data_IF_335247858550
#
_entry.id   IF_335247858550
#
_cell.length_a   1.000
_cell.length_b   1.000
_cell.length_c   1.000
_cell.angle_alpha   90.00
_cell.angle_beta   90.00
_cell.angle_gamma   90.00
#
_symmetry.space_group_name_H-M   'P 1'
#
loop_
_entity.id
_entity.type
_entity.pdbx_description
1 polymer ?
2 polymer ?
3 polymer ?
4 non-polymer ?
5 non-polymer ?
6 non-polymer ?
7 water ?
#
loop_
_entity_poly.entity_id
_entity_poly.type
_entity_poly.pdbx_seq_one_letter_code
_entity_poly.pdbx_strand_id
2 'polydeoxyribonucleotide' '(A5L)(CFL)(CFL)(A9Z)' ?
#
# COMPACT_ATOMS: atom_id res chain seq x y z
N UNK A 2 22.24 -6.67 -10.07
CA UNK A 2 21.94 -7.89 -10.83
C UNK A 2 20.46 -8.03 -11.06
N UNK A 3 20.06 -8.87 -12.01
CA UNK A 3 18.67 -9.18 -12.26
C UNK A 3 18.34 -10.50 -11.57
N UNK A 4 17.17 -10.55 -10.92
CA UNK A 4 16.78 -11.77 -10.21
C UNK A 4 16.24 -12.79 -11.19
N UNK A 5 16.76 -14.01 -11.13
CA UNK A 5 16.22 -15.12 -11.90
C UNK A 5 15.10 -15.76 -11.09
N UNK A 6 13.86 -15.51 -11.48
CA UNK A 6 12.73 -16.00 -10.70
C UNK A 6 12.65 -17.52 -10.68
N UNK A 7 13.39 -18.22 -11.54
CA UNK A 7 13.42 -19.67 -11.58
C UNK A 7 14.49 -20.26 -10.66
N UNK A 8 15.24 -19.43 -9.93
CA UNK A 8 16.30 -19.87 -9.04
C UNK A 8 15.83 -19.71 -7.62
N UNK A 9 15.40 -20.80 -6.94
CA UNK A 9 14.79 -20.62 -5.61
C UNK A 9 15.73 -20.01 -4.57
N UNK A 10 17.01 -20.35 -4.63
CA UNK A 10 17.98 -19.81 -3.68
C UNK A 10 18.13 -18.30 -3.86
N UNK A 11 18.28 -17.84 -5.11
CA UNK A 11 18.32 -16.39 -5.33
C UNK A 11 17.02 -15.74 -4.88
N UNK A 12 15.88 -16.36 -5.21
CA UNK A 12 14.58 -15.83 -4.83
C UNK A 12 14.44 -15.75 -3.32
N UNK A 13 14.91 -16.76 -2.60
CA UNK A 13 14.80 -16.71 -1.15
C UNK A 13 15.71 -15.64 -0.56
N UNK A 14 16.92 -15.48 -1.11
CA UNK A 14 17.80 -14.40 -0.68
C UNK A 14 17.16 -13.04 -0.91
N UNK A 15 16.53 -12.85 -2.06
CA UNK A 15 15.83 -11.61 -2.36
C UNK A 15 14.68 -11.38 -1.40
N UNK A 16 13.92 -12.45 -1.11
CA UNK A 16 12.80 -12.33 -0.19
C UNK A 16 13.25 -12.02 1.23
N UNK A 17 14.35 -12.65 1.70
CA UNK A 17 14.82 -12.34 3.05
C UNK A 17 15.23 -10.88 3.19
N UNK A 18 15.88 -10.32 2.17
CA UNK A 18 16.16 -8.89 2.20
C UNK A 18 14.87 -8.08 2.30
N UNK A 19 13.90 -8.41 1.44
CA UNK A 19 12.63 -7.69 1.40
C UNK A 19 11.91 -7.74 2.75
N UNK A 20 11.77 -8.94 3.32
CA UNK A 20 10.98 -9.13 4.54
C UNK A 20 11.65 -8.53 5.77
N UNK A 21 12.97 -8.36 5.76
CA UNK A 21 13.67 -7.90 6.95
C UNK A 21 14.07 -6.43 6.88
N UNK A 22 13.91 -5.79 5.71
CA UNK A 22 14.28 -4.39 5.54
C UNK A 22 13.27 -3.47 6.23
N UNK A 23 13.73 -2.42 6.91
CA UNK A 23 12.80 -1.40 7.43
C UNK A 23 12.08 -0.64 6.33
N UNK A 24 12.52 -0.75 5.07
CA UNK A 24 11.85 -0.14 3.93
C UNK A 24 10.95 -1.11 3.19
N UNK A 25 10.74 -2.30 3.73
CA UNK A 25 9.98 -3.30 3.00
C UNK A 25 8.52 -2.89 2.84
N UNK A 26 7.94 -3.35 1.73
CA UNK A 26 6.58 -3.02 1.33
C UNK A 26 5.95 -4.28 0.76
N UNK A 27 4.70 -4.57 1.13
CA UNK A 27 4.05 -5.76 0.57
C UNK A 27 3.99 -5.68 -0.97
N UNK A 28 3.81 -4.48 -1.53
CA UNK A 28 3.73 -4.34 -2.98
C UNK A 28 5.09 -4.46 -3.67
N UNK A 29 6.18 -4.56 -2.91
CA UNK A 29 7.48 -4.90 -3.44
C UNK A 29 7.84 -6.35 -3.18
N UNK A 30 7.03 -7.09 -2.42
CA UNK A 30 7.29 -8.51 -2.28
C UNK A 30 7.08 -9.20 -3.62
N UNK A 31 7.81 -10.30 -3.84
CA UNK A 31 7.58 -11.07 -5.06
C UNK A 31 6.18 -11.70 -5.08
N UNK A 32 5.56 -11.88 -3.91
CA UNK A 32 4.17 -12.32 -3.88
C UNK A 32 3.23 -11.36 -4.58
N UNK A 33 3.59 -10.09 -4.66
CA UNK A 33 2.73 -9.12 -5.31
C UNK A 33 2.61 -9.39 -6.81
N UNK A 34 3.66 -9.93 -7.43
CA UNK A 34 3.59 -10.31 -8.84
C UNK A 34 2.58 -11.42 -9.06
N UNK A 35 2.38 -12.29 -8.06
CA UNK A 35 1.35 -13.32 -8.18
C UNK A 35 -0.05 -12.72 -8.12
N UNK A 36 -0.24 -11.66 -7.34
CA UNK A 36 -1.51 -10.96 -7.32
C UNK A 36 -1.75 -10.27 -8.65
N UNK A 37 -0.76 -9.49 -9.11
CA UNK A 37 -0.81 -8.79 -10.39
C UNK A 37 -0.40 -9.74 -11.51
N UNK A 38 -1.13 -10.86 -11.62
CA UNK A 38 -0.71 -11.89 -12.56
C UNK A 38 -0.86 -11.49 -14.03
N UNK A 39 -1.53 -10.38 -14.33
CA UNK A 39 -1.61 -9.85 -15.67
C UNK A 39 -0.48 -8.89 -16.01
N UNK A 40 0.49 -8.71 -15.11
CA UNK A 40 1.68 -7.89 -15.34
C UNK A 40 2.90 -8.80 -15.44
N UNK A 41 3.96 -8.29 -16.06
CA UNK A 41 5.20 -9.06 -16.21
C UNK A 41 6.23 -8.63 -15.17
N UNK A 42 6.77 -9.55 -14.37
CA UNK A 42 7.72 -9.14 -13.32
C UNK A 42 9.15 -9.09 -13.83
N UNK A 43 9.85 -8.04 -13.39
CA UNK A 43 11.29 -7.88 -13.61
C UNK A 43 11.83 -7.31 -12.30
N UNK A 44 12.78 -8.01 -11.68
CA UNK A 44 13.27 -7.64 -10.35
C UNK A 44 14.78 -7.51 -10.36
N UNK A 45 15.28 -6.45 -9.73
CA UNK A 45 16.72 -6.20 -9.70
C UNK A 45 17.13 -5.88 -8.27
N UNK A 46 18.44 -5.97 -8.02
CA UNK A 46 18.96 -5.66 -6.70
C UNK A 46 20.43 -5.27 -6.83
N UNK A 47 20.95 -4.70 -5.77
CA UNK A 47 22.35 -4.33 -5.64
C UNK A 47 22.93 -5.04 -4.42
N UNK A 48 24.23 -5.33 -4.48
CA UNK A 48 24.91 -5.98 -3.36
C UNK A 48 26.03 -5.07 -2.87
N UNK A 49 26.40 -5.25 -1.60
CA UNK A 49 27.54 -4.53 -1.03
C UNK A 49 28.82 -5.27 -1.40
N UNK A 50 29.96 -4.79 -0.89
CA UNK A 50 31.24 -5.44 -1.18
C UNK A 50 31.35 -6.83 -0.56
N UNK A 51 30.54 -7.14 0.44
CA UNK A 51 30.51 -8.48 1.02
C UNK A 51 29.54 -9.41 0.31
N UNK A 52 28.79 -8.93 -0.68
CA UNK A 52 27.86 -9.76 -1.40
C UNK A 52 26.47 -9.81 -0.82
N UNK A 53 26.18 -9.05 0.23
CA UNK A 53 24.85 -8.98 0.79
C UNK A 53 23.98 -8.02 0.00
N UNK A 54 22.71 -8.35 -0.15
CA UNK A 54 21.80 -7.43 -0.84
C UNK A 54 21.62 -6.19 0.02
N UNK A 55 21.76 -5.02 -0.61
CA UNK A 55 21.58 -3.75 0.09
C UNK A 55 20.42 -2.94 -0.46
N UNK A 56 19.86 -3.32 -1.60
CA UNK A 56 18.79 -2.54 -2.22
C UNK A 56 18.11 -3.42 -3.27
N UNK A 57 16.79 -3.31 -3.36
CA UNK A 57 16.07 -4.11 -4.34
C UNK A 57 14.91 -3.31 -4.92
N UNK A 58 14.55 -3.66 -6.15
CA UNK A 58 13.42 -3.05 -6.84
C UNK A 58 12.62 -4.11 -7.59
N UNK A 59 11.37 -4.29 -7.18
CA UNK A 59 10.46 -5.22 -7.85
C UNK A 59 9.60 -4.44 -8.82
N UNK A 60 9.75 -4.72 -10.11
CA UNK A 60 9.00 -4.04 -11.14
C UNK A 60 7.93 -4.96 -11.70
N UNK A 61 6.84 -4.35 -12.16
CA UNK A 61 5.82 -5.05 -12.93
C UNK A 61 5.59 -4.25 -14.20
N UNK A 62 5.55 -4.95 -15.34
CA UNK A 62 5.46 -4.31 -16.65
C UNK A 62 4.04 -4.48 -17.19
N UNK A 63 3.43 -3.36 -17.59
CA UNK A 63 2.09 -3.40 -18.15
C UNK A 63 2.02 -2.88 -19.57
N UNK A 64 0.95 -3.25 -20.28
CA UNK A 64 0.77 -2.79 -21.65
C UNK A 64 0.24 -1.36 -21.69
N UNK A 65 0.46 -0.71 -22.82
CA UNK A 65 0.00 0.63 -23.13
C UNK A 65 -0.60 0.60 -24.52
N UNK A 66 -1.22 1.69 -24.96
CA UNK A 66 -1.68 1.79 -26.36
C UNK A 66 -0.57 2.00 -27.38
N UNK A 67 0.69 1.85 -26.98
CA UNK A 67 1.85 2.03 -27.83
C UNK A 67 2.66 0.75 -27.84
N UNK A 68 3.79 0.77 -28.56
CA UNK A 68 4.65 -0.40 -28.61
C UNK A 68 5.52 -0.55 -27.36
N UNK A 69 5.36 0.32 -26.37
CA UNK A 69 6.20 0.33 -25.19
C UNK A 69 5.42 -0.15 -23.96
N UNK A 70 6.14 -0.78 -23.03
CA UNK A 70 5.59 -1.15 -21.74
C UNK A 70 5.69 -0.01 -20.73
N UNK A 71 4.83 -0.09 -19.71
CA UNK A 71 4.88 0.77 -18.54
C UNK A 71 5.50 -0.04 -17.40
N UNK A 72 6.65 0.40 -16.90
CA UNK A 72 7.36 -0.31 -15.83
C UNK A 72 7.09 0.39 -14.51
N UNK A 73 6.62 -0.37 -13.52
CA UNK A 73 6.10 0.23 -12.29
C UNK A 73 6.58 -0.55 -11.07
N UNK A 74 7.23 0.15 -10.11
CA UNK A 74 7.70 -0.45 -8.87
C UNK A 74 6.86 0.16 -7.75
N UNK A 75 5.72 -0.48 -7.48
CA UNK A 75 4.74 0.05 -6.53
C UNK A 75 5.32 0.16 -5.13
N UNK A 76 5.32 1.40 -4.62
CA UNK A 76 5.86 1.76 -3.29
C UNK A 76 7.31 1.30 -3.13
N UNK A 77 8.03 1.19 -4.24
CA UNK A 77 9.43 0.81 -4.18
C UNK A 77 10.29 2.00 -4.52
N UNK A 78 11.60 1.81 -4.61
CA UNK A 78 12.35 0.59 -4.30
C UNK A 78 12.49 0.41 -2.79
N UNK A 79 13.08 -0.70 -2.38
CA UNK A 79 13.29 -1.02 -0.97
C UNK A 79 14.75 -0.70 -0.70
N UNK A 80 14.94 0.48 -0.09
CA UNK A 80 16.22 1.07 0.27
C UNK A 80 15.86 2.44 0.81
N UNK A 81 16.85 3.23 1.24
CA UNK A 81 16.62 4.64 1.57
C UNK A 81 16.65 5.45 0.28
N UNK A 82 15.48 5.81 -0.26
CA UNK A 82 15.45 6.50 -1.54
C UNK A 82 16.01 7.91 -1.47
N UNK A 83 16.13 8.50 -0.27
CA UNK A 83 16.83 9.79 -0.16
C UNK A 83 18.33 9.67 -0.39
N UNK A 84 18.88 8.46 -0.41
CA UNK A 84 20.28 8.24 -0.78
C UNK A 84 20.31 8.12 -2.30
N UNK A 85 20.28 9.28 -2.99
CA UNK A 85 19.97 9.28 -4.42
C UNK A 85 21.11 8.71 -5.25
N UNK A 86 22.36 8.84 -4.79
CA UNK A 86 23.45 8.19 -5.50
C UNK A 86 23.27 6.68 -5.54
N UNK A 87 22.85 6.08 -4.42
CA UNK A 87 22.53 4.66 -4.43
C UNK A 87 21.27 4.39 -5.25
N UNK A 88 20.27 5.27 -5.16
CA UNK A 88 19.07 5.11 -5.98
C UNK A 88 19.42 5.09 -7.46
N UNK A 89 20.32 5.99 -7.91
CA UNK A 89 20.72 6.03 -9.31
C UNK A 89 21.33 4.71 -9.76
N UNK A 90 22.18 4.11 -8.92
CA UNK A 90 22.79 2.83 -9.23
C UNK A 90 21.75 1.73 -9.34
N UNK A 91 20.77 1.69 -8.43
CA UNK A 91 19.72 0.67 -8.53
C UNK A 91 18.86 0.89 -9.77
N UNK A 92 18.46 2.14 -10.02
CA UNK A 92 17.68 2.45 -11.22
C UNK A 92 18.46 2.08 -12.48
N UNK A 93 19.77 2.31 -12.52
CA UNK A 93 20.56 1.90 -13.69
C UNK A 93 20.46 0.39 -13.91
N UNK A 94 20.52 -0.39 -12.82
CA UNK A 94 20.36 -1.84 -12.94
C UNK A 94 18.98 -2.20 -13.46
N UNK A 95 17.95 -1.52 -12.97
CA UNK A 95 16.60 -1.77 -13.45
C UNK A 95 16.47 -1.45 -14.94
N UNK A 96 17.06 -0.33 -15.36
CA UNK A 96 16.98 0.10 -16.75
C UNK A 96 17.66 -0.91 -17.67
N UNK A 97 18.82 -1.45 -17.26
CA UNK A 97 19.44 -2.53 -18.02
C UNK A 97 18.48 -3.70 -18.17
N UNK A 98 17.87 -4.14 -17.06
CA UNK A 98 16.97 -5.29 -17.10
C UNK A 98 15.75 -5.05 -17.97
N UNK A 99 15.31 -3.78 -18.08
CA UNK A 99 14.14 -3.52 -18.93
C UNK A 99 14.48 -3.60 -20.41
N UNK A 100 15.75 -3.39 -20.77
CA UNK A 100 16.25 -3.71 -22.11
C UNK A 100 15.47 -2.97 -23.21
N UNK A 101 15.14 -1.71 -22.93
CA UNK A 101 14.50 -0.86 -23.91
C UNK A 101 13.03 -1.12 -24.14
N UNK A 102 12.40 -1.95 -23.31
CA UNK A 102 11.02 -2.34 -23.57
C UNK A 102 9.99 -1.38 -23.00
N UNK A 103 10.40 -0.54 -22.05
CA UNK A 103 9.49 0.36 -21.36
C UNK A 103 9.80 1.81 -21.70
N UNK A 104 8.75 2.64 -21.70
CA UNK A 104 8.93 4.07 -21.91
C UNK A 104 9.28 4.82 -20.63
N UNK A 105 9.01 4.22 -19.48
CA UNK A 105 9.24 4.87 -18.19
C UNK A 105 9.44 3.78 -17.16
N UNK A 106 10.23 4.09 -16.14
CA UNK A 106 10.17 3.33 -14.89
C UNK A 106 9.68 4.29 -13.81
N UNK A 107 8.52 3.97 -13.25
CA UNK A 107 7.89 4.77 -12.21
C UNK A 107 8.00 4.04 -10.88
N UNK A 108 8.37 4.78 -9.83
CA UNK A 108 8.35 4.27 -8.48
C UNK A 108 7.81 5.35 -7.55
N UNK A 109 7.06 4.94 -6.54
CA UNK A 109 6.32 5.88 -5.70
C UNK A 109 6.51 5.49 -4.24
N UNK A 110 7.71 5.74 -3.70
CA UNK A 110 8.04 5.28 -2.35
C UNK A 110 7.35 6.10 -1.28
N UNK A 111 7.15 5.48 -0.12
CA UNK A 111 6.50 6.13 1.01
C UNK A 111 7.52 6.95 1.77
N UNK A 112 7.96 8.01 1.13
CA UNK A 112 8.89 8.97 1.73
C UNK A 112 8.26 10.35 1.65
N UNK A 113 8.40 11.12 2.73
CA UNK A 113 7.75 12.42 2.81
C UNK A 113 8.12 13.33 1.64
N UNK A 114 7.14 14.05 1.12
CA UNK A 114 7.45 15.14 0.21
C UNK A 114 8.31 16.16 0.94
N UNK A 115 9.31 16.69 0.24
CA UNK A 115 10.01 17.91 0.66
C UNK A 115 10.53 18.62 -0.57
N UNK A 116 10.66 19.95 -0.46
CA UNK A 116 11.22 20.73 -1.57
C UNK A 116 12.64 20.29 -1.88
N UNK A 117 13.45 20.07 -0.85
CA UNK A 117 14.85 19.70 -1.06
C UNK A 117 14.97 18.35 -1.77
N UNK A 118 14.12 17.38 -1.38
CA UNK A 118 14.18 16.07 -2.01
C UNK A 118 13.64 16.13 -3.43
N UNK A 119 12.54 16.85 -3.64
CA UNK A 119 12.01 17.03 -4.99
C UNK A 119 13.04 17.67 -5.91
N UNK A 120 13.73 18.69 -5.41
CA UNK A 120 14.75 19.35 -6.22
C UNK A 120 15.91 18.40 -6.53
N UNK A 121 16.33 17.60 -5.54
CA UNK A 121 17.44 16.66 -5.79
C UNK A 121 17.04 15.63 -6.84
N UNK A 122 15.84 15.08 -6.75
CA UNK A 122 15.42 14.10 -7.76
C UNK A 122 15.44 14.72 -9.15
N UNK A 123 14.90 15.93 -9.28
CA UNK A 123 14.89 16.60 -10.57
C UNK A 123 16.32 16.89 -11.05
N UNK A 124 17.22 17.25 -10.13
CA UNK A 124 18.62 17.46 -10.48
C UNK A 124 19.25 16.20 -11.07
N UNK A 125 18.83 15.03 -10.57
CA UNK A 125 19.35 13.77 -11.05
C UNK A 125 18.64 13.29 -12.31
N UNK A 126 17.76 14.09 -12.89
CA UNK A 126 17.13 13.77 -14.14
C UNK A 126 15.76 13.11 -14.05
N UNK A 127 15.25 12.86 -12.84
CA UNK A 127 13.92 12.25 -12.70
C UNK A 127 12.82 13.29 -12.94
N UNK A 128 11.67 12.82 -13.40
CA UNK A 128 10.49 13.65 -13.52
C UNK A 128 9.59 13.29 -12.36
N UNK A 129 9.21 14.26 -11.54
CA UNK A 129 8.42 13.98 -10.35
C UNK A 129 7.00 14.48 -10.52
N UNK A 130 6.07 13.75 -9.91
CA UNK A 130 4.64 14.04 -10.01
C UNK A 130 4.12 14.10 -8.58
N UNK A 131 3.90 15.31 -8.08
CA UNK A 131 3.36 15.46 -6.73
C UNK A 131 2.50 16.71 -6.64
N UNK A 132 3.00 17.79 -6.02
CA UNK A 132 2.17 18.98 -5.89
C UNK A 132 1.85 19.64 -7.23
N UNK A 133 2.62 19.33 -8.28
CA UNK A 133 2.36 19.90 -9.60
C UNK A 133 1.18 19.25 -10.31
N UNK A 134 0.60 18.18 -9.76
CA UNK A 134 -0.56 17.51 -10.36
C UNK A 134 -1.67 17.35 -9.32
N UNK A 135 -1.54 18.02 -8.17
CA UNK A 135 -2.46 17.81 -7.05
C UNK A 135 -3.90 18.17 -7.41
N UNK A 136 -4.08 19.11 -8.35
CA UNK A 136 -5.43 19.56 -8.70
C UNK A 136 -6.26 18.42 -9.28
N UNK A 137 -5.62 17.44 -9.91
CA UNK A 137 -6.32 16.30 -10.48
C UNK A 137 -6.87 15.35 -9.42
N UNK A 138 -6.61 15.60 -8.14
CA UNK A 138 -7.22 14.84 -7.06
C UNK A 138 -6.44 13.60 -6.69
N UNK A 139 -7.10 12.76 -5.89
CA UNK A 139 -6.47 11.56 -5.34
C UNK A 139 -5.89 10.67 -6.44
N UNK A 140 -6.61 10.49 -7.54
CA UNK A 140 -6.16 9.60 -8.59
C UNK A 140 -5.30 10.30 -9.64
N UNK A 141 -4.79 11.49 -9.33
CA UNK A 141 -3.74 12.09 -10.17
C UNK A 141 -2.54 11.16 -10.28
N UNK A 142 -2.22 10.47 -9.20
CA UNK A 142 -1.20 9.44 -9.14
C UNK A 142 -1.89 8.10 -8.93
N UNK A 143 -1.17 7.02 -9.26
CA UNK A 143 -1.73 5.67 -9.13
C UNK A 143 -2.12 5.39 -7.69
N UNK A 144 -1.14 5.54 -6.73
CA UNK A 144 -1.50 5.42 -5.32
C UNK A 144 -1.81 6.81 -4.75
N UNK A 145 -2.69 6.92 -3.76
CA UNK A 145 -2.87 8.21 -3.10
C UNK A 145 -1.56 8.71 -2.49
N UNK A 146 -1.27 10.00 -2.68
CA UNK A 146 -0.09 10.63 -2.13
C UNK A 146 -0.29 11.06 -0.67
N UNK A 147 -1.52 11.38 -0.30
CA UNK A 147 -1.88 11.80 1.05
C UNK A 147 -2.45 10.59 1.78
N UNK A 148 -1.85 10.24 2.92
CA UNK A 148 -2.21 8.99 3.60
C UNK A 148 -2.31 9.19 5.11
N UNK A 149 -3.25 8.46 5.69
CA UNK A 149 -3.61 8.66 7.09
C UNK A 149 -2.90 7.54 7.85
N UNK A 150 -1.81 7.88 8.53
CA UNK A 150 -0.91 6.89 9.15
C UNK A 150 -0.81 7.14 10.65
N UNK A 151 -1.06 6.09 11.43
CA UNK A 151 -1.01 6.12 12.90
C UNK A 151 0.37 5.64 13.35
N UNK A 152 1.12 6.53 14.02
CA UNK A 152 2.48 6.20 14.45
C UNK A 152 2.41 5.63 15.87
N UNK A 153 2.45 4.29 15.96
CA UNK A 153 2.37 3.62 17.25
C UNK A 153 3.62 3.79 18.11
N UNK A 154 4.75 4.17 17.51
CA UNK A 154 5.96 4.40 18.31
C UNK A 154 5.80 5.59 19.25
N UNK A 155 4.83 6.47 19.00
CA UNK A 155 4.53 7.56 19.92
C UNK A 155 3.92 7.06 21.22
N UNK A 156 3.50 5.79 21.28
CA UNK A 156 2.79 5.20 22.42
C UNK A 156 3.45 3.90 22.84
N UNK A 157 4.68 3.96 23.37
CA UNK A 157 5.43 2.72 23.62
C UNK A 157 4.81 1.82 24.68
N UNK A 158 3.95 2.34 25.56
CA UNK A 158 3.39 1.54 26.64
C UNK A 158 1.95 1.14 26.38
N UNK A 159 1.40 1.46 25.21
CA UNK A 159 0.02 1.10 24.94
C UNK A 159 -0.14 -0.41 24.89
N UNK A 160 -1.16 -0.92 25.57
CA UNK A 160 -1.50 -2.33 25.50
C UNK A 160 -2.70 -2.61 24.63
N UNK A 161 -3.64 -1.69 24.55
CA UNK A 161 -4.85 -1.86 23.74
C UNK A 161 -5.10 -0.61 22.92
N UNK A 162 -5.95 -0.77 21.92
CA UNK A 162 -6.27 0.32 21.01
C UNK A 162 -6.71 1.58 21.75
N UNK A 163 -7.54 1.42 22.79
CA UNK A 163 -8.08 2.57 23.49
C UNK A 163 -7.00 3.45 24.11
N UNK A 164 -5.86 2.86 24.49
CA UNK A 164 -4.76 3.62 25.06
C UNK A 164 -4.21 4.70 24.11
N UNK A 165 -4.56 4.67 22.83
CA UNK A 165 -4.00 5.60 21.87
C UNK A 165 -4.83 6.87 21.73
N UNK A 166 -6.01 6.93 22.34
CA UNK A 166 -7.01 7.91 21.94
C UNK A 166 -7.50 8.77 23.10
N UNK A 167 -7.91 10.01 22.82
CA UNK A 167 -8.62 10.80 23.82
C UNK A 167 -9.96 10.17 24.16
N UNK A 168 -10.50 10.58 25.33
CA UNK A 168 -11.72 9.98 25.87
C UNK A 168 -12.87 10.01 24.89
N UNK A 169 -13.04 11.12 24.17
CA UNK A 169 -14.15 11.24 23.22
C UNK A 169 -14.08 10.17 22.14
N UNK A 170 -12.87 9.86 21.66
CA UNK A 170 -12.69 8.78 20.68
C UNK A 170 -12.76 7.40 21.32
N UNK A 171 -12.29 7.24 22.57
CA UNK A 171 -12.51 5.97 23.26
C UNK A 171 -13.98 5.59 23.20
N UNK A 172 -14.85 6.58 23.36
CA UNK A 172 -16.29 6.35 23.39
C UNK A 172 -16.81 5.86 22.05
N UNK A 173 -16.31 6.45 20.96
CA UNK A 173 -16.70 6.06 19.60
C UNK A 173 -16.28 4.63 19.31
N UNK A 174 -15.10 4.23 19.79
CA UNK A 174 -14.60 2.89 19.54
C UNK A 174 -15.33 1.87 20.40
N UNK A 175 -15.66 2.22 21.64
CA UNK A 175 -16.39 1.30 22.49
C UNK A 175 -17.78 1.00 21.95
N UNK A 176 -18.37 1.96 21.22
CA UNK A 176 -19.81 1.88 20.95
C UNK A 176 -20.21 0.63 20.16
N UNK A 177 -19.53 0.23 19.06
CA UNK A 177 -19.94 -1.03 18.40
C UNK A 177 -19.86 -2.23 19.32
N UNK A 178 -18.81 -2.32 20.14
CA UNK A 178 -18.69 -3.47 21.02
C UNK A 178 -19.79 -3.48 22.08
N UNK A 179 -20.12 -2.30 22.63
CA UNK A 179 -21.22 -2.21 23.58
C UNK A 179 -22.53 -2.68 22.97
N UNK A 180 -22.73 -2.44 21.68
CA UNK A 180 -23.95 -2.78 20.97
C UNK A 180 -23.91 -4.18 20.37
N UNK A 181 -22.95 -5.02 20.76
CA UNK A 181 -22.96 -6.41 20.37
C UNK A 181 -22.10 -6.80 19.19
N UNK A 182 -21.35 -5.87 18.60
CA UNK A 182 -20.51 -6.21 17.46
C UNK A 182 -19.34 -7.06 17.97
N UNK A 183 -19.05 -8.16 17.27
CA UNK A 183 -17.92 -9.02 17.57
C UNK A 183 -17.10 -9.23 16.31
N UNK A 184 -15.77 -9.25 16.47
CA UNK A 184 -14.86 -9.35 15.34
C UNK A 184 -14.08 -10.65 15.45
N UNK A 185 -14.00 -11.39 14.35
CA UNK A 185 -13.08 -12.51 14.21
C UNK A 185 -12.15 -12.23 13.04
N UNK A 186 -11.04 -12.96 12.98
CA UNK A 186 -10.09 -12.75 11.89
C UNK A 186 -9.43 -14.07 11.47
N UNK A 187 -9.00 -14.10 10.21
CA UNK A 187 -8.34 -15.28 9.66
C UNK A 187 -7.96 -15.00 8.21
N UNK A 188 -7.39 -16.00 7.55
CA UNK A 188 -7.07 -15.88 6.13
C UNK A 188 -7.48 -17.14 5.39
N UNK A 189 -8.70 -17.58 5.62
CA UNK A 189 -9.23 -18.75 4.94
C UNK A 189 -10.25 -18.32 3.89
N UNK A 190 -10.71 -19.29 3.10
CA UNK A 190 -11.74 -19.01 2.11
C UNK A 190 -13.03 -18.51 2.76
N UNK A 191 -13.31 -18.96 3.99
CA UNK A 191 -14.51 -18.50 4.70
C UNK A 191 -14.50 -16.99 4.89
N UNK A 192 -13.42 -16.45 5.41
CA UNK A 192 -13.35 -15.00 5.60
C UNK A 192 -13.29 -14.26 4.29
N UNK A 193 -12.65 -14.84 3.26
CA UNK A 193 -12.62 -14.20 1.95
C UNK A 193 -14.02 -14.07 1.38
N UNK A 194 -14.86 -15.09 1.55
CA UNK A 194 -16.22 -14.99 1.04
C UNK A 194 -16.99 -13.91 1.81
N UNK A 195 -16.75 -13.81 3.11
CA UNK A 195 -17.41 -12.78 3.90
C UNK A 195 -16.95 -11.39 3.47
N UNK A 196 -15.64 -11.20 3.32
CA UNK A 196 -15.13 -9.94 2.80
C UNK A 196 -15.74 -9.61 1.44
N UNK A 197 -15.80 -10.60 0.56
CA UNK A 197 -16.18 -10.27 -0.81
C UNK A 197 -17.63 -9.83 -0.88
N UNK A 198 -18.50 -10.43 -0.07
CA UNK A 198 -19.88 -9.96 -0.03
C UNK A 198 -19.97 -8.50 0.42
N UNK A 199 -19.22 -8.11 1.47
CA UNK A 199 -19.29 -6.72 1.90
C UNK A 199 -18.59 -5.79 0.90
N UNK A 200 -17.52 -6.27 0.27
CA UNK A 200 -16.77 -5.46 -0.68
C UNK A 200 -17.62 -5.12 -1.90
N UNK A 201 -18.24 -6.12 -2.50
CA UNK A 201 -19.11 -5.86 -3.65
C UNK A 201 -20.31 -5.00 -3.27
N UNK A 202 -20.84 -5.18 -2.06
CA UNK A 202 -21.98 -4.38 -1.65
C UNK A 202 -21.59 -2.90 -1.52
N UNK A 203 -20.45 -2.63 -0.88
CA UNK A 203 -19.91 -1.27 -0.78
C UNK A 203 -19.71 -0.67 -2.17
N UNK A 204 -19.11 -1.42 -3.09
CA UNK A 204 -18.82 -0.89 -4.41
C UNK A 204 -20.09 -0.54 -5.16
N UNK A 205 -21.10 -1.40 -5.08
CA UNK A 205 -22.36 -1.11 -5.75
C UNK A 205 -23.06 0.08 -5.12
N UNK A 206 -22.92 0.25 -3.80
CA UNK A 206 -23.53 1.39 -3.12
C UNK A 206 -22.93 2.71 -3.58
N UNK A 207 -21.62 2.73 -3.84
CA UNK A 207 -20.93 3.94 -4.25
C UNK A 207 -20.83 4.08 -5.76
N UNK A 208 -21.25 3.06 -6.51
CA UNK A 208 -21.16 3.10 -7.95
C UNK A 208 -19.75 3.08 -8.48
N UNK A 209 -18.81 2.52 -7.74
CA UNK A 209 -17.41 2.54 -8.10
C UNK A 209 -17.01 1.17 -8.63
N UNK A 210 -15.78 1.07 -9.12
CA UNK A 210 -15.27 -0.15 -9.72
C UNK A 210 -14.67 -1.06 -8.65
N UNK A 211 -14.71 -2.37 -8.91
CA UNK A 211 -14.31 -3.36 -7.91
C UNK A 211 -13.65 -4.56 -8.58
N UNK A 212 -12.69 -5.14 -7.84
CA UNK A 212 -11.87 -6.23 -8.34
C UNK A 212 -12.59 -7.58 -8.21
N UNK A 213 -12.32 -8.51 -9.13
CA UNK A 213 -12.90 -9.85 -9.03
C UNK A 213 -12.33 -10.63 -7.86
N UNK A 214 -13.07 -11.65 -7.43
CA UNK A 214 -12.69 -12.40 -6.23
C UNK A 214 -11.35 -13.09 -6.43
N UNK A 215 -11.02 -13.45 -7.68
CA UNK A 215 -9.76 -14.16 -7.94
C UNK A 215 -8.56 -13.31 -7.57
N UNK A 216 -8.69 -11.99 -7.66
CA UNK A 216 -7.61 -11.10 -7.21
C UNK A 216 -7.25 -11.39 -5.75
N UNK A 217 -8.26 -11.46 -4.90
CA UNK A 217 -8.04 -11.70 -3.48
C UNK A 217 -7.70 -13.17 -3.20
N UNK A 218 -8.19 -14.11 -4.02
CA UNK A 218 -7.73 -15.48 -3.89
C UNK A 218 -6.23 -15.60 -4.16
N UNK A 219 -5.74 -14.92 -5.19
CA UNK A 219 -4.30 -14.94 -5.45
C UNK A 219 -3.53 -14.31 -4.30
N UNK A 220 -4.07 -13.21 -3.74
CA UNK A 220 -3.47 -12.62 -2.54
C UNK A 220 -3.41 -13.62 -1.40
N UNK A 221 -4.53 -14.31 -1.13
CA UNK A 221 -4.57 -15.28 -0.03
C UNK A 221 -3.64 -16.46 -0.29
N UNK A 222 -3.47 -16.87 -1.54
CA UNK A 222 -2.50 -17.92 -1.84
C UNK A 222 -1.07 -17.45 -1.66
N UNK A 223 -0.78 -16.19 -1.95
CA UNK A 223 0.58 -15.69 -1.89
C UNK A 223 1.06 -15.41 -0.48
N UNK A 224 0.16 -15.07 0.44
CA UNK A 224 0.55 -14.54 1.75
C UNK A 224 -0.10 -15.36 2.87
N UNK A 225 0.68 -15.78 3.86
CA UNK A 225 0.15 -16.55 4.96
C UNK A 225 -0.56 -15.64 5.95
N UNK A 226 -1.14 -16.26 6.98
CA UNK A 226 -1.95 -15.55 7.96
C UNK A 226 -1.14 -14.67 8.91
N UNK A 227 0.19 -14.77 8.91
CA UNK A 227 0.99 -13.78 9.64
C UNK A 227 1.24 -12.52 8.83
N UNK A 228 0.91 -12.54 7.53
CA UNK A 228 1.04 -11.39 6.65
C UNK A 228 -0.30 -10.81 6.24
N UNK A 229 -1.23 -11.65 5.79
CA UNK A 229 -2.53 -11.18 5.35
C UNK A 229 -3.60 -11.70 6.30
N UNK A 230 -4.46 -10.80 6.75
CA UNK A 230 -5.50 -11.18 7.69
C UNK A 230 -6.78 -10.43 7.39
N UNK A 231 -7.90 -11.15 7.33
CA UNK A 231 -9.20 -10.58 7.05
C UNK A 231 -9.98 -10.49 8.35
N UNK A 232 -10.45 -9.30 8.67
CA UNK A 232 -11.17 -9.04 9.91
C UNK A 232 -12.65 -8.90 9.58
N UNK A 233 -13.49 -9.62 10.31
CA UNK A 233 -14.92 -9.76 9.98
C UNK A 233 -15.74 -9.39 11.21
N UNK A 234 -16.59 -8.37 11.08
CA UNK A 234 -17.43 -7.89 12.16
C UNK A 234 -18.86 -8.36 11.95
N UNK A 235 -19.44 -8.93 13.00
CA UNK A 235 -20.80 -9.45 13.00
C UNK A 235 -21.51 -8.94 14.24
N UNK A 236 -22.84 -8.93 14.18
CA UNK A 236 -23.68 -8.72 15.36
C UNK A 236 -24.75 -9.78 15.35
N UNK A 237 -24.72 -10.66 16.35
CA UNK A 237 -25.66 -11.77 16.48
C UNK A 237 -25.89 -12.46 15.14
N UNK A 238 -24.81 -13.05 14.63
CA UNK A 238 -24.88 -13.85 13.41
C UNK A 238 -25.20 -13.11 12.13
N UNK A 239 -25.19 -11.78 12.16
CA UNK A 239 -25.44 -10.96 10.98
C UNK A 239 -24.12 -10.33 10.55
N UNK A 240 -23.72 -10.55 9.29
CA UNK A 240 -22.48 -9.97 8.77
C UNK A 240 -22.63 -8.47 8.54
N UNK A 241 -21.71 -7.68 9.10
CA UNK A 241 -21.80 -6.23 9.04
C UNK A 241 -20.70 -5.59 8.23
N UNK A 242 -19.44 -5.81 8.60
CA UNK A 242 -18.33 -5.10 7.96
C UNK A 242 -17.09 -5.97 8.00
N UNK A 243 -16.19 -5.74 7.05
CA UNK A 243 -14.94 -6.47 6.98
C UNK A 243 -13.83 -5.54 6.56
N UNK A 244 -12.60 -5.99 6.72
CA UNK A 244 -11.45 -5.31 6.16
C UNK A 244 -10.30 -6.26 6.01
N UNK A 245 -9.45 -6.01 5.02
CA UNK A 245 -8.24 -6.79 4.82
C UNK A 245 -7.05 -5.95 5.24
N UNK A 246 -6.23 -6.47 6.16
CA UNK A 246 -5.00 -5.80 6.55
C UNK A 246 -3.80 -6.65 6.17
N UNK A 247 -2.75 -5.99 5.69
CA UNK A 247 -1.50 -6.65 5.32
C UNK A 247 -0.43 -6.12 6.26
N UNK A 248 0.26 -7.04 6.94
CA UNK A 248 1.39 -6.74 7.82
C UNK A 248 2.68 -7.02 7.06
N UNK A 249 3.54 -6.00 6.94
CA UNK A 249 4.76 -6.12 6.16
C UNK A 249 5.69 -4.99 6.54
N UNK A 250 6.96 -5.32 6.76
CA UNK A 250 7.92 -4.26 7.11
C UNK A 250 7.51 -3.61 8.41
N UNK A 251 7.55 -2.28 8.43
CA UNK A 251 7.23 -1.49 9.61
C UNK A 251 5.75 -1.14 9.75
N UNK A 252 4.83 -1.74 8.98
CA UNK A 252 3.46 -1.27 9.04
C UNK A 252 2.47 -2.41 8.83
N UNK A 253 1.27 -2.17 9.37
CA UNK A 253 0.08 -2.94 9.03
C UNK A 253 -0.82 -1.99 8.25
N UNK A 254 -1.29 -2.45 7.10
CA UNK A 254 -1.94 -1.60 6.12
C UNK A 254 -3.38 -2.05 5.91
N UNK A 255 -4.32 -1.17 6.24
CA UNK A 255 -5.74 -1.40 5.99
C UNK A 255 -5.99 -1.15 4.51
N UNK A 256 -6.19 -2.22 3.74
CA UNK A 256 -6.07 -2.13 2.29
C UNK A 256 -7.42 -2.20 1.58
N UNK A 257 -8.31 -3.10 2.00
CA UNK A 257 -9.60 -3.28 1.37
C UNK A 257 -10.66 -3.45 2.45
N UNK A 258 -11.90 -3.04 2.16
CA UNK A 258 -12.94 -3.13 3.17
C UNK A 258 -14.31 -3.00 2.53
N UNK A 259 -15.33 -3.19 3.36
CA UNK A 259 -16.70 -3.07 2.90
C UNK A 259 -17.65 -3.27 4.06
N UNK A 260 -18.88 -2.78 3.85
CA UNK A 260 -19.97 -3.00 4.80
C UNK A 260 -21.24 -3.34 4.04
N UNK A 261 -22.08 -4.16 4.68
CA UNK A 261 -23.39 -4.46 4.16
C UNK A 261 -24.28 -3.23 4.19
N UNK A 262 -25.39 -3.31 3.46
CA UNK A 262 -26.43 -2.30 3.55
C UNK A 262 -27.11 -2.40 4.91
N UNK A 263 -27.77 -1.33 5.30
CA UNK A 263 -28.60 -1.35 6.48
C UNK A 263 -27.87 -0.85 7.70
N UNK A 264 -28.37 -1.27 8.86
CA UNK A 264 -27.80 -0.88 10.13
C UNK A 264 -26.54 -1.70 10.41
N UNK A 265 -25.38 -1.03 10.49
CA UNK A 265 -24.12 -1.70 10.75
C UNK A 265 -23.51 -1.39 12.11
N UNK A 266 -24.19 -0.62 12.96
CA UNK A 266 -23.83 -0.50 14.38
C UNK A 266 -22.40 -0.04 14.60
N UNK A 267 -21.87 0.79 13.71
CA UNK A 267 -20.47 1.24 13.78
C UNK A 267 -19.48 0.09 13.70
N UNK A 268 -19.87 -1.04 13.12
CA UNK A 268 -18.96 -2.17 12.96
C UNK A 268 -17.63 -1.79 12.32
N UNK A 269 -17.55 -0.87 11.34
CA UNK A 269 -16.24 -0.52 10.79
C UNK A 269 -15.27 0.01 11.83
N UNK A 270 -15.75 0.66 12.89
CA UNK A 270 -14.84 1.10 13.95
C UNK A 270 -14.31 -0.08 14.75
N UNK A 271 -15.12 -1.13 14.88
CA UNK A 271 -14.64 -2.35 15.55
C UNK A 271 -13.56 -3.02 14.70
N UNK A 272 -13.74 -3.03 13.38
CA UNK A 272 -12.72 -3.59 12.51
C UNK A 272 -11.41 -2.82 12.69
N UNK A 273 -11.48 -1.49 12.69
CA UNK A 273 -10.26 -0.69 12.89
C UNK A 273 -9.62 -0.99 14.25
N UNK A 274 -10.42 -1.02 15.30
CA UNK A 274 -9.85 -1.29 16.63
C UNK A 274 -9.09 -2.60 16.65
N UNK A 275 -9.60 -3.63 15.98
CA UNK A 275 -8.93 -4.94 16.02
C UNK A 275 -7.69 -4.99 15.13
N UNK A 276 -7.68 -4.29 13.99
CA UNK A 276 -6.44 -4.22 13.21
C UNK A 276 -5.37 -3.44 13.98
N UNK A 277 -5.76 -2.35 14.64
CA UNK A 277 -4.83 -1.61 15.48
C UNK A 277 -4.31 -2.50 16.60
N UNK A 278 -5.20 -3.29 17.20
CA UNK A 278 -4.76 -4.22 18.24
C UNK A 278 -3.75 -5.21 17.69
N UNK A 279 -3.96 -5.68 16.45
CA UNK A 279 -3.00 -6.58 15.83
C UNK A 279 -1.65 -5.91 15.72
N UNK A 280 -1.65 -4.63 15.33
CA UNK A 280 -0.39 -3.87 15.25
C UNK A 280 0.28 -3.76 16.61
N UNK A 281 -0.50 -3.50 17.65
CA UNK A 281 0.09 -3.39 18.98
C UNK A 281 0.68 -4.72 19.42
N UNK A 282 -0.08 -5.81 19.24
CA UNK A 282 0.32 -7.14 19.70
C UNK A 282 1.56 -7.67 18.97
N UNK A 283 1.87 -7.14 17.80
CA UNK A 283 3.04 -7.55 17.05
C UNK A 283 4.15 -6.52 17.06
N UNK A 284 4.01 -5.49 17.90
CA UNK A 284 5.01 -4.42 18.04
C UNK A 284 5.34 -3.76 16.70
N UNK A 285 4.32 -3.55 15.88
CA UNK A 285 4.50 -2.87 14.60
C UNK A 285 4.53 -1.36 14.78
N UNK A 286 5.42 -0.70 14.02
CA UNK A 286 5.63 0.74 14.20
C UNK A 286 4.43 1.55 13.74
N UNK A 287 3.82 1.18 12.61
CA UNK A 287 2.86 2.03 11.91
C UNK A 287 1.59 1.26 11.59
N UNK A 288 0.47 1.97 11.64
CA UNK A 288 -0.81 1.47 11.17
C UNK A 288 -1.30 2.45 10.11
N UNK A 289 -1.42 1.97 8.88
CA UNK A 289 -1.70 2.80 7.71
C UNK A 289 -3.15 2.57 7.30
N UNK A 290 -3.99 3.57 7.47
CA UNK A 290 -5.36 3.51 6.99
C UNK A 290 -5.48 3.89 5.52
N UNK A 291 -4.41 4.32 4.88
CA UNK A 291 -4.44 4.53 3.44
C UNK A 291 -4.89 5.93 3.04
N UNK A 292 -5.31 6.04 1.79
CA UNK A 292 -5.36 7.34 1.15
C UNK A 292 -6.56 8.18 1.52
N UNK A 293 -6.40 9.49 1.34
CA UNK A 293 -7.49 10.46 1.35
C UNK A 293 -7.31 11.37 0.15
N UNK A 294 -8.39 12.04 -0.25
CA UNK A 294 -8.29 13.02 -1.33
C UNK A 294 -7.75 14.35 -0.83
N UNK A 295 -8.27 14.85 0.28
CA UNK A 295 -7.74 16.08 0.85
C UNK A 295 -8.00 16.10 2.36
N UNK A 296 -7.18 16.88 3.07
CA UNK A 296 -7.33 17.07 4.51
C UNK A 296 -8.48 18.03 4.78
N UNK A 297 -9.69 17.54 4.55
CA UNK A 297 -10.87 18.38 4.60
C UNK A 297 -12.07 17.58 5.09
N UNK A 298 -12.90 18.21 5.93
CA UNK A 298 -14.16 17.59 6.34
C UNK A 298 -15.10 17.37 5.16
N UNK A 299 -14.82 17.96 4.00
CA UNK A 299 -15.61 17.68 2.81
C UNK A 299 -15.28 16.30 2.22
N UNK A 300 -14.17 15.69 2.64
CA UNK A 300 -13.71 14.40 2.14
C UNK A 300 -14.17 13.32 3.11
N UNK A 301 -15.06 12.44 2.64
CA UNK A 301 -15.59 11.38 3.50
C UNK A 301 -14.49 10.43 3.95
N UNK A 302 -13.46 10.23 3.13
CA UNK A 302 -12.33 9.40 3.53
C UNK A 302 -11.57 10.03 4.69
N UNK A 303 -11.30 11.33 4.60
CA UNK A 303 -10.62 12.02 5.70
C UNK A 303 -11.44 11.98 6.98
N UNK A 304 -12.75 12.23 6.89
CA UNK A 304 -13.59 12.25 8.09
C UNK A 304 -13.52 10.90 8.79
N UNK A 305 -13.68 9.81 8.04
CA UNK A 305 -13.63 8.48 8.63
C UNK A 305 -12.26 8.20 9.25
N UNK A 306 -11.19 8.40 8.49
CA UNK A 306 -9.87 8.04 8.98
C UNK A 306 -9.36 9.00 10.06
N UNK A 307 -9.89 10.22 10.10
CA UNK A 307 -9.51 11.16 11.16
C UNK A 307 -10.02 10.71 12.53
N UNK A 308 -11.03 9.85 12.58
CA UNK A 308 -11.43 9.27 13.86
C UNK A 308 -10.25 8.54 14.48
N UNK A 309 -9.39 7.93 13.65
CA UNK A 309 -8.30 7.11 14.16
C UNK A 309 -6.92 7.72 14.02
N UNK A 310 -6.77 8.80 13.26
CA UNK A 310 -5.48 9.44 13.07
C UNK A 310 -5.70 10.93 13.32
N UNK A 311 -5.24 11.42 14.46
CA UNK A 311 -5.37 12.83 14.78
C UNK A 311 -4.21 13.64 14.24
N UNK A 312 -3.07 13.00 13.99
CA UNK A 312 -1.95 13.70 13.39
C UNK A 312 -2.30 14.08 11.95
N UNK A 313 -1.53 14.99 11.40
CA UNK A 313 -1.73 15.36 10.02
C UNK A 313 -1.43 14.15 9.13
N UNK A 314 -2.13 14.01 8.01
CA UNK A 314 -1.80 12.92 7.09
C UNK A 314 -0.38 13.07 6.58
N UNK A 315 0.25 11.92 6.29
CA UNK A 315 1.56 11.95 5.64
C UNK A 315 1.38 12.28 4.17
N UNK A 316 2.26 13.12 3.64
CA UNK A 316 2.25 13.52 2.24
C UNK A 316 3.53 13.01 1.61
N UNK A 317 3.41 12.10 0.65
CA UNK A 317 4.60 11.49 0.12
C UNK A 317 5.14 12.25 -1.10
N UNK A 318 6.37 11.89 -1.49
CA UNK A 318 7.04 12.50 -2.64
C UNK A 318 6.26 12.27 -3.94
N UNK A 319 5.37 11.29 -3.96
CA UNK A 319 4.61 11.00 -5.18
C UNK A 319 5.34 10.08 -6.15
N UNK A 320 5.10 10.29 -7.44
CA UNK A 320 5.66 9.42 -8.47
C UNK A 320 6.98 9.98 -8.97
N UNK A 321 7.98 9.12 -8.99
CA UNK A 321 9.31 9.43 -9.52
C UNK A 321 9.48 8.64 -10.80
N UNK A 322 9.64 9.34 -11.92
CA UNK A 322 9.65 8.75 -13.26
C UNK A 322 11.04 8.85 -13.86
N UNK A 323 11.65 7.69 -14.12
CA UNK A 323 12.87 7.63 -14.93
C UNK A 323 12.37 7.51 -16.36
N UNK A 324 12.46 8.62 -17.09
CA UNK A 324 11.93 8.68 -18.45
C UNK A 324 12.91 7.97 -19.38
N UNK A 325 12.40 7.01 -20.15
CA UNK A 325 13.22 6.22 -21.03
C UNK A 325 12.95 6.48 -22.51
N UNK A 326 11.67 6.55 -22.91
CA UNK A 326 11.26 6.97 -24.24
C UNK A 326 10.50 8.29 -24.09
N UNK A 327 11.14 9.43 -24.29
CA UNK A 327 10.48 10.71 -23.96
C UNK A 327 9.33 11.07 -24.88
N UNK A 328 9.32 10.58 -26.13
CA UNK A 328 8.21 10.82 -27.04
C UNK A 328 6.95 10.13 -26.53
N UNK A 329 7.04 8.85 -26.21
CA UNK A 329 5.89 8.13 -25.67
C UNK A 329 5.55 8.66 -24.26
N UNK A 330 6.55 9.07 -23.49
CA UNK A 330 6.24 9.61 -22.17
C UNK A 330 5.36 10.85 -22.30
N UNK A 331 5.68 11.74 -23.24
CA UNK A 331 4.86 12.95 -23.37
C UNK A 331 3.48 12.62 -23.93
N UNK A 332 3.37 11.56 -24.72
CA UNK A 332 2.06 11.13 -25.23
C UNK A 332 1.15 10.62 -24.11
N UNK A 333 1.71 9.86 -23.16
CA UNK A 333 0.92 9.10 -22.20
C UNK A 333 0.84 9.72 -20.81
N UNK A 334 1.66 10.72 -20.49
CA UNK A 334 1.76 11.29 -19.16
C UNK A 334 1.69 12.81 -19.28
N UNK A 335 0.78 13.45 -18.56
CA UNK A 335 0.77 14.90 -18.49
C UNK A 335 1.27 15.38 -17.13
N UNK A 336 2.11 16.43 -17.16
CA UNK A 336 2.86 16.87 -15.99
C UNK A 336 2.09 17.88 -15.14
N UNK A 337 0.81 18.09 -15.41
CA UNK A 337 0.01 19.04 -14.64
C UNK A 337 0.30 20.48 -14.99
N UNK C 1 -10.20 0.94 -10.87
CA UNK C 1 -9.82 2.33 -11.07
C UNK C 1 -10.27 3.21 -9.89
N UNK C 2 -11.32 2.78 -9.20
CA UNK C 2 -11.85 3.56 -8.08
C UNK C 2 -13.16 4.18 -8.47
N UNK C 3 -8.75 2.21 -5.33
CA UNK C 3 -7.82 3.04 -4.56
C UNK C 3 -6.41 2.49 -4.68
N UNK C 4 -5.97 2.26 -5.91
CA UNK C 4 -4.71 1.58 -6.19
C UNK C 4 -4.71 0.20 -5.53
N UNK C 5 -3.62 -0.12 -4.84
CA UNK C 5 -3.51 -1.41 -4.15
C UNK C 5 -3.67 -2.57 -5.15
X LIG D 1 -15.89 -16.46 -12.01
X LIG D 1 -16.21 -15.12 -12.28
X LIG D 1 -16.28 -16.78 -10.53
X LIG D 1 -15.66 -15.90 -9.62
X LIG D 1 -15.82 -18.24 -10.32
X LIG D 1 -16.77 -19.09 -10.94
X LIG E 1 -0.86 3.25 -15.80
X LIG E 1 -0.11 4.41 -15.92
X LIG E 1 0.63 4.49 -17.08
X LIG E 1 0.69 3.56 -18.09
X LIG E 1 -0.12 2.39 -17.90
X LIG E 1 -0.87 2.28 -16.78
X LIG E 1 -0.10 5.29 -15.08
X LIG E 1 1.43 3.77 -19.07
X LIG E 1 -1.71 3.13 -14.60
X LIG E 1 -3.16 2.75 -14.87
X LIG E 1 -3.90 3.86 -15.37
X LIG E 1 -3.58 2.30 -13.46
X LIG E 1 -2.29 1.69 -12.90
X LIG E 1 -1.23 2.08 -13.79
X LIG E 1 -3.93 3.40 -12.64
X LIG E 1 -2.30 0.19 -12.70
X LIG E 1 -3.24 -0.05 -11.62
X LIG E 1 -3.36 -1.46 -10.93
X LIG E 1 -2.08 -1.70 -10.22
X LIG E 1 -4.65 -1.56 -10.13
X LIG E 1 -3.51 -2.48 -12.14
X LIG E 1 -4.38 -3.81 -12.27
X LIG E 1 -4.02 -4.61 -11.02
X LIG E 1 -4.06 -4.54 -13.55
X LIG F 1 -6.57 -2.61 -13.17
X LIG F 1 -7.61 -1.71 -12.49
X LIG F 1 -8.63 -2.57 -11.75
X LIG F 1 -9.20 -3.65 -12.65
X LIG F 1 -8.10 -4.45 -13.36
X LIG F 1 -8.67 -5.38 -14.40
X LIG F 1 -6.88 0.54 -11.88
X LIG F 1 -6.12 1.38 -10.91
X LIG F 1 -9.68 -1.31 -9.97
X LIG F 1 -9.54 0.21 -9.84
X LIG F 1 -10.98 -1.80 -9.33
X LIG F 1 -5.84 -3.28 -12.20
X LIG F 1 -9.71 -1.72 -11.33
X LIG F 1 -9.99 -4.58 -11.91
X LIG F 1 -7.21 -3.54 -14.04
X LIG F 1 -7.68 -6.27 -14.94
X LIG F 1 -7.41 1.03 -12.88
X LIG F 1 -8.71 0.65 -9.00
X LIG F 1 -6.96 -0.77 -11.61
#
# INVERSE_FOLDING_TARGET
MPVLNLNDPQAVERYEEFMRQSPYGQVTQDLGWAKVKNNWEPVDVYLEDDQGAIIAAMSMLLGDTPTDKKFAYASKGPVMDVTDVDLLDRLVDEAVKALDGRAYVLRFDPEVAYSDEFNTTLQDHGYVTRNRNVADAGMHATIQPRLNMVLDLTKFPDAKTTLDLYPSKTKSKIKRPFRDGVEVHSGNSATELDEFFKTYTTMAERHGITHRPIEYFQRMQAAFDADTMRIFVAEREGKLLSTGIALKYGRKIWYMYAGSMDGNTYYAPYAVQSEMIQWALDTNTDLYDLGGIESESTDDSLYVFKHVFVKDAPREYIGEIDKVLDPEVYAELVKDGHHHHHH
AXCAA
GOL C1 O1 C2 O2 C3 O3
UDP N1 C2 N3 C4 C5 C6 O2 O4 C1' C2' O2' C3' C4' O4' O3' C5' O5' PA O1A O2A O3A PB O1B O3B
MUB C1 C2 C3 C4 C5 C6 C7 C8 C9 C10 C11 O1 O3 O4 O5 O6 O7 O10 N2
#
